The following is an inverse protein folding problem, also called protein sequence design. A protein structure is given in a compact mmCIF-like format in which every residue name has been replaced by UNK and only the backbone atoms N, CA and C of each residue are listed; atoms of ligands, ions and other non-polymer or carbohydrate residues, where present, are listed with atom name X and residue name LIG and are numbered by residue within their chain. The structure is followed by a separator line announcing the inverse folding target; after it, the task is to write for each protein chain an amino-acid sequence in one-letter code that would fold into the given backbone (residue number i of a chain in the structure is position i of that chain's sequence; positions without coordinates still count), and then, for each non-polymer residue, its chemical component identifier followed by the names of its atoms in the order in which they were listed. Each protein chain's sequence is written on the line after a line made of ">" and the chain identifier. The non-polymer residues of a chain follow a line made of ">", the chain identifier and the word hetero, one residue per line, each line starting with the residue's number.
data_IF_103860860472
#
_entry.id   IF_103860860472
#
_cell.length_a   1.000
_cell.length_b   1.000
_cell.length_c   1.000
_cell.angle_alpha   90.00
_cell.angle_beta   90.00
_cell.angle_gamma   90.00
#
_symmetry.space_group_name_H-M   'P 1'
#
loop_
_entity.id
_entity.type
_entity.pdbx_description
1 polymer ?
#
# COMPACT_ATOMS: atom_id res chain seq x y z
N UNK A 1 51.46 -26.72 19.44
CA UNK A 1 50.06 -27.16 19.47
C UNK A 1 49.19 -26.28 20.17
N UNK A 2 49.83 -25.78 21.31
CA UNK A 2 49.07 -24.96 22.68
C UNK A 2 48.76 -23.53 21.95
N UNK A 3 49.55 -22.71 21.08
CA UNK A 3 49.16 -21.27 20.40
C UNK A 3 48.54 -21.31 19.60
N UNK A 4 48.65 -22.42 18.79
CA UNK A 4 47.08 -22.08 17.88
C UNK A 4 46.01 -22.73 18.26
N UNK A 5 45.94 -23.14 19.16
CA UNK A 5 44.21 -23.66 20.11
C UNK A 5 44.11 -22.30 20.71
N UNK A 6 44.51 -21.41 21.16
CA UNK A 6 43.99 -20.44 22.14
C UNK A 6 43.71 -19.13 20.93
N UNK A 7 44.36 -19.22 19.60
CA UNK A 7 44.06 -18.17 18.84
C UNK A 7 42.65 -18.87 17.95
N UNK A 8 42.31 -19.94 18.15
CA UNK A 8 41.05 -20.45 17.73
C UNK A 8 40.06 -20.25 18.58
N UNK A 9 40.02 -20.36 19.92
CA UNK A 9 38.90 -19.77 20.85
C UNK A 9 38.95 -18.40 21.13
N UNK A 10 40.34 -17.94 20.85
CA UNK A 10 39.70 -16.17 20.65
C UNK A 10 39.13 -15.81 19.74
N UNK A 11 39.35 -16.58 18.27
CA UNK A 11 38.18 -16.31 16.85
C UNK A 11 36.82 -16.76 17.20
N UNK A 12 36.70 -17.84 17.73
CA UNK A 12 35.15 -18.60 18.54
C UNK A 12 34.67 -17.48 19.09
N UNK A 13 35.18 -16.93 20.28
CA UNK A 13 34.27 -16.06 20.95
C UNK A 13 33.83 -15.24 20.33
N UNK A 14 34.84 -14.55 19.27
CA UNK A 14 34.56 -13.39 18.37
C UNK A 14 33.16 -13.43 17.56
N UNK A 15 33.43 -14.77 16.76
CA UNK A 15 32.22 -15.50 16.00
C UNK A 15 31.16 -15.67 16.92
N UNK A 16 30.89 -16.22 17.81
CA UNK A 16 29.71 -16.34 18.39
C UNK A 16 29.23 -14.72 18.61
N UNK A 17 30.07 -14.23 19.34
CA UNK A 17 29.49 -12.61 19.43
C UNK A 17 28.94 -11.73 18.43
N UNK A 18 29.60 -11.97 17.28
CA UNK A 18 29.16 -11.32 15.89
C UNK A 18 27.61 -12.20 15.39
N UNK A 19 27.50 -13.82 15.59
CA UNK A 19 26.33 -14.36 15.45
C UNK A 19 24.86 -14.13 16.16
N UNK A 20 25.30 -13.72 17.49
CA UNK A 20 24.22 -12.98 18.11
C UNK A 20 24.00 -11.88 17.82
N UNK A 21 25.01 -10.48 17.64
CA UNK A 21 24.27 -9.53 17.20
C UNK A 21 23.47 -9.58 15.41
N UNK A 22 24.28 -10.48 15.13
CA UNK A 22 23.57 -10.78 13.17
C UNK A 22 21.77 -11.51 14.14
N UNK A 23 21.58 -12.35 14.35
CA UNK A 23 20.43 -12.54 14.70
C UNK A 23 19.39 -11.62 15.53
N UNK A 24 20.31 -10.79 16.09
CA UNK A 24 18.94 -9.43 17.05
C UNK A 24 19.07 -8.49 15.90
N UNK A 25 20.06 -8.46 15.08
CA UNK A 25 19.48 -7.40 13.88
C UNK A 25 18.17 -8.23 12.83
N UNK A 26 18.25 -9.27 12.62
CA UNK A 26 18.05 -9.89 11.98
C UNK A 26 16.43 -9.72 11.99
N UNK A 27 16.07 -10.09 13.76
CA UNK A 27 15.01 -9.94 14.43
C UNK A 27 14.47 -9.07 14.56
N UNK A 28 15.42 -7.38 14.74
CA UNK A 28 14.66 -6.31 14.36
C UNK A 28 14.06 -5.78 13.02
N UNK A 29 15.00 -6.25 12.07
CA UNK A 29 14.25 -5.94 10.92
C UNK A 29 13.42 -7.21 10.10
N UNK A 30 13.20 -8.09 10.69
CA UNK A 30 11.94 -8.34 10.54
C UNK A 30 10.49 -8.21 10.81
N UNK A 31 10.71 -7.52 12.24
CA UNK A 31 9.71 -6.41 13.03
C UNK A 31 9.48 -5.42 12.29
N UNK A 32 10.68 -4.68 11.69
CA UNK A 32 9.98 -3.94 11.15
C UNK A 32 9.82 -3.74 9.91
N UNK A 33 10.36 -4.86 8.94
CA UNK A 33 9.25 -5.54 7.76
C UNK A 33 7.72 -5.55 7.37
N UNK A 34 7.66 -6.54 9.28
CA UNK A 34 5.94 -6.70 9.22
C UNK A 34 5.09 -5.55 9.71
N UNK A 35 5.76 -4.38 9.93
CA UNK A 35 5.10 -3.41 10.88
C UNK A 35 5.33 -2.18 9.17
N UNK A 36 6.11 -2.11 8.06
CA UNK A 36 6.01 -1.61 7.06
C UNK A 36 4.97 -2.22 5.89
N UNK A 37 4.81 -3.48 6.19
CA UNK A 37 3.71 -4.52 5.57
C UNK A 37 2.69 -3.49 5.98
N UNK A 38 1.69 -4.00 7.11
CA UNK A 38 0.96 -3.25 7.99
C UNK A 38 0.48 -1.54 7.43
N UNK A 39 1.30 -1.21 7.48
CA UNK A 39 1.07 0.70 7.00
C UNK A 39 0.99 0.57 5.89
N UNK A 40 1.82 -0.15 4.62
CA UNK A 40 1.44 -0.50 3.39
C UNK A 40 0.22 -0.92 3.07
N UNK A 41 -0.53 -1.68 3.68
CA UNK A 41 -1.88 -2.18 3.18
C UNK A 41 -2.93 -1.00 3.79
N UNK A 42 -2.68 -0.44 5.33
CA UNK A 42 -3.47 0.46 5.80
C UNK A 42 -3.89 1.86 4.75
N UNK A 43 -2.46 2.39 4.14
CA UNK A 43 -2.48 3.19 3.34
C UNK A 43 -3.06 3.04 1.92
N UNK A 44 -2.98 1.98 1.78
CA UNK A 44 -3.40 1.34 0.20
C UNK A 44 -5.05 1.33 0.40
N UNK A 45 -5.61 0.73 1.34
CA UNK A 45 -7.09 1.00 1.98
C UNK A 45 -7.55 2.15 1.67
N UNK A 46 -6.63 3.29 2.78
CA UNK A 46 -7.31 5.10 2.32
C UNK A 46 -7.42 5.31 1.25
N UNK A 47 -6.32 5.35 0.48
CA UNK A 47 -5.91 5.63 -0.89
C UNK A 47 -7.28 5.14 -1.82
N UNK A 48 -7.48 3.86 -1.20
CA UNK A 48 -8.88 3.15 -2.12
C UNK A 48 -10.03 4.44 -1.21
N UNK A 49 -10.32 4.63 -0.60
CA UNK A 49 -12.07 4.96 0.03
C UNK A 49 -11.58 6.53 -0.69
N UNK A 50 -10.04 7.76 -0.34
CA UNK A 50 -10.33 8.48 -1.03
C UNK A 50 -10.63 8.64 -2.58
N UNK A 51 -9.92 7.77 -3.13
CA UNK A 51 -10.97 7.77 -4.44
C UNK A 51 -12.08 7.19 -5.18
N UNK A 52 -12.31 6.46 -3.94
CA UNK A 52 -14.09 5.89 -4.29
C UNK A 52 -14.88 7.50 -3.44
N UNK A 53 -14.32 8.23 -2.15
CA UNK A 53 -15.12 9.34 -2.34
C UNK A 53 -14.91 10.65 -3.69
N UNK A 54 -13.78 10.41 -4.22
CA UNK A 54 -13.70 11.38 -5.07
C UNK A 54 -14.40 11.45 -6.73
N UNK A 55 -15.03 9.92 -6.66
CA UNK A 55 -15.77 9.39 -7.80
C UNK A 55 -16.96 9.55 -7.27
N UNK A 56 -17.76 9.24 -6.33
CA UNK A 56 -18.88 9.89 -5.73
C UNK A 56 -19.22 11.06 -5.64
N UNK A 57 -18.30 11.85 -5.23
CA UNK A 57 -18.31 13.67 -5.71
C UNK A 57 -18.92 14.03 -7.16
N UNK A 58 -17.67 13.46 -8.01
CA UNK A 58 -17.66 13.96 -9.47
C UNK A 58 -19.37 13.45 -10.37
N UNK A 59 -19.35 12.21 -9.77
CA UNK A 59 -20.91 11.55 -9.95
C UNK A 59 -21.89 12.24 -9.44
N UNK A 60 -21.98 13.07 -8.69
CA UNK A 60 -23.19 13.67 -7.92
C UNK A 60 -23.46 14.99 -8.53
N UNK A 61 -21.81 15.60 -9.10
CA UNK A 61 -22.08 17.14 -9.88
C UNK A 61 -22.31 16.61 -10.79
N UNK A 62 -22.73 15.56 -11.21
CA UNK A 62 -23.51 15.90 -12.95
C UNK A 62 -25.07 15.44 -12.95
N UNK A 63 -25.57 16.12 -11.84
CA UNK A 63 -26.93 16.07 -11.93
C UNK A 63 -26.91 17.32 -13.37
N UNK A 64 -27.97 17.38 -13.86
CA UNK A 64 -28.49 17.69 -15.18
C UNK A 64 -28.63 19.05 -15.32
N UNK A 65 -28.16 19.87 -14.49
CA UNK A 65 -28.53 21.24 -14.93
C UNK A 65 -27.35 21.90 -15.50
N UNK A 66 -26.16 21.68 -15.84
CA UNK A 66 -25.69 22.74 -16.94
C UNK A 66 -25.05 21.84 -18.04
N UNK A 67 -25.43 21.72 -19.02
CA UNK A 67 -24.96 21.39 -20.53
C UNK A 67 -23.65 21.65 -20.61
N UNK A 68 -23.04 21.94 -19.78
CA UNK A 68 -21.07 22.21 -20.28
C UNK A 68 -20.53 20.24 -19.41
N UNK A 69 -20.16 19.55 -20.05
CA UNK A 69 -19.21 19.01 -19.64
C UNK A 69 -20.07 17.75 -18.33
N UNK A 70 -20.59 16.40 -19.59
CA UNK A 70 -21.12 15.51 -19.01
C UNK A 70 -19.62 14.88 -18.78
N UNK A 71 -18.95 14.50 -17.00
CA UNK A 71 -17.92 13.38 -17.04
C UNK A 71 -18.79 12.27 -17.44
N UNK A 72 -17.88 11.35 -18.27
CA UNK A 72 -17.92 10.30 -18.79
C UNK A 72 -17.37 9.20 -17.49
N UNK A 73 -17.80 8.25 -17.49
CA UNK A 73 -16.81 7.37 -16.66
C UNK A 73 -15.29 7.19 -17.16
N UNK A 74 -15.32 7.43 -18.24
CA UNK A 74 -13.93 7.53 -18.90
C UNK A 74 -12.84 9.02 -18.51
N UNK A 75 -13.75 9.93 -18.00
CA UNK A 75 -13.00 11.19 -17.79
C UNK A 75 -12.89 11.02 -16.66
N UNK A 76 -13.63 10.48 -15.75
CA UNK A 76 -13.47 10.63 -14.28
C UNK A 76 -12.77 9.40 -14.09
N UNK A 77 -12.12 8.19 -14.31
CA UNK A 77 -11.41 7.41 -14.23
C UNK A 77 -10.30 7.96 -14.90
N UNK A 78 -10.21 8.96 -15.74
CA UNK A 78 -8.48 9.52 -16.01
C UNK A 78 -8.02 11.10 -15.04
N UNK A 79 -9.46 11.69 -14.23
CA UNK A 79 -8.95 12.33 -13.25
C UNK A 79 -8.58 11.60 -11.88
N UNK A 80 -9.44 10.87 -11.91
CA UNK A 80 -8.70 9.56 -10.58
C UNK A 80 -7.66 8.66 -10.35
N UNK A 81 -7.55 8.69 -11.84
CA UNK A 81 -6.26 7.43 -11.93
C UNK A 81 -6.67 5.62 -11.54
N UNK A 82 -8.04 5.80 -11.79
CA UNK A 82 -8.17 3.98 -11.91
C UNK A 82 -9.05 4.01 -13.10
N UNK A 83 -9.74 2.40 -13.14
CA UNK A 83 -10.00 1.82 -14.58
C UNK A 83 -11.54 2.65 -14.80
N UNK A 84 -12.38 2.88 -15.57
CA UNK A 84 -13.14 3.24 -16.04
C UNK A 84 -14.33 2.02 -15.33
N UNK A 85 -14.13 0.80 -15.56
CA UNK A 85 -14.63 -0.60 -14.78
C UNK A 85 -14.42 -0.05 -13.59
N UNK A 86 -13.86 -0.06 -12.79
CA UNK A 86 -13.88 0.74 -11.35
C UNK A 86 -14.95 1.75 -11.24
N UNK A 87 -14.61 2.63 -12.19
CA UNK A 87 -16.02 4.08 -11.88
C UNK A 87 -17.33 3.57 -11.62
N UNK A 88 -17.66 2.37 -12.74
CA UNK A 88 -18.86 2.17 -13.03
C UNK A 88 -18.99 1.08 -12.32
N UNK A 89 -18.56 0.37 -11.61
CA UNK A 89 -18.91 -0.84 -10.40
C UNK A 89 -19.21 0.46 -8.95
N UNK A 90 -18.36 1.44 -8.79
CA UNK A 90 -18.42 2.24 -7.70
C UNK A 90 -19.82 2.91 -7.93
N UNK A 91 -20.54 3.54 -9.18
CA UNK A 91 -21.72 4.06 -9.53
C UNK A 91 -22.99 3.13 -9.36
N UNK A 92 -22.62 1.80 -9.22
CA UNK A 92 -23.63 0.70 -9.46
C UNK A 92 -23.88 0.41 -7.69
N UNK A 93 -22.67 0.25 -7.12
CA UNK A 93 -22.60 0.17 -5.19
C UNK A 93 -23.55 1.25 -5.11
N UNK A 94 -23.01 2.78 -5.32
CA UNK A 94 -23.80 4.17 -4.63
C UNK A 94 -24.87 4.56 -4.66
N UNK A 95 -25.79 3.86 -6.03
CA UNK A 95 -27.07 4.10 -6.91
C UNK A 95 -27.17 5.28 -7.64
N UNK A 96 -25.66 5.44 -7.98
CA UNK A 96 -25.38 6.55 -8.69
C UNK A 96 -24.99 6.55 -10.10
N UNK A 97 -26.10 4.90 -10.60
CA UNK A 97 -25.43 4.19 -11.91
C UNK A 97 -26.34 5.62 -12.85
N UNK A 98 -26.36 6.05 -14.41
CA UNK A 98 -27.26 6.25 -15.09
C UNK A 98 -27.76 5.51 -15.38
N UNK A 99 -28.93 5.90 -15.56
CA UNK A 99 -29.77 4.34 -16.44
C UNK A 99 -29.24 5.31 -18.26
N UNK A 100 -28.53 4.35 -18.11
CA UNK A 100 -28.19 4.86 -20.44
C UNK A 100 -29.95 4.50 -20.75
#
# INVERSE_FOLDING_TARGET
>A
MSKDINKLNKRMGKNEKQTEKNTNEIERLKRENENMRRTISNNTKEIKQIKEVQVVEMLQKLKPQTEDYMYTYQNIANIVGISPATVSNIAKNKNLSRKL
#
